data_IF_460328530613
#
_entry.id   IF_460328530613
#
_cell.length_a   1.000
_cell.length_b   1.000
_cell.length_c   1.000
_cell.angle_alpha   90.00
_cell.angle_beta   90.00
_cell.angle_gamma   90.00
#
_symmetry.space_group_name_H-M   'P 1'
#
loop_
_entity.id
_entity.type
_entity.pdbx_description
1 polymer ?
#
# COMPACT_ATOMS: atom_id res chain seq x y z
N UNK A 1 2.37 -1.85 -17.09
CA UNK A 1 2.00 -2.48 -15.51
C UNK A 1 0.98 -3.63 -15.59
N UNK A 2 1.22 -4.96 -15.10
CA UNK A 2 0.72 -5.89 -15.51
C UNK A 2 -0.70 -6.21 -14.57
N UNK A 3 -1.98 -6.19 -15.27
CA UNK A 3 -3.00 -6.61 -14.57
C UNK A 3 -2.50 -8.34 -14.27
N UNK A 4 -2.56 -8.50 -12.82
CA UNK A 4 -2.98 -9.89 -12.71
C UNK A 4 -4.20 -10.07 -13.33
N UNK A 5 -4.48 -11.40 -13.28
CA UNK A 5 -5.97 -11.96 -13.71
C UNK A 5 -6.95 -11.52 -12.54
N UNK A 6 -8.04 -12.00 -12.64
CA UNK A 6 -9.04 -11.43 -11.60
C UNK A 6 -8.82 -12.61 -10.59
N UNK A 7 -9.17 -12.04 -9.45
CA UNK A 7 -9.14 -13.14 -8.34
C UNK A 7 -9.92 -14.40 -8.22
N UNK A 8 -9.41 -15.38 -7.55
CA UNK A 8 -10.69 -16.64 -7.77
C UNK A 8 -12.11 -16.07 -7.38
N UNK A 9 -12.87 -17.13 -7.36
CA UNK A 9 -14.40 -16.76 -6.73
C UNK A 9 -14.45 -17.04 -5.19
N UNK A 10 -14.82 -16.46 -4.23
CA UNK A 10 -14.57 -16.33 -2.78
C UNK A 10 -13.66 -15.91 -2.79
N UNK A 11 -12.61 -15.34 -2.97
CA UNK A 11 -11.50 -14.42 -2.49
C UNK A 11 -11.66 -13.51 -1.60
N UNK A 12 -11.05 -13.54 -0.53
CA UNK A 12 -11.03 -12.29 0.85
C UNK A 12 -9.76 -12.16 1.20
N UNK A 13 -9.74 -11.62 2.29
CA UNK A 13 -8.60 -11.10 2.60
C UNK A 13 -7.52 -12.04 3.54
N UNK A 14 -8.19 -13.15 3.79
CA UNK A 14 -7.39 -14.47 4.36
C UNK A 14 -6.99 -15.39 3.66
N UNK A 15 -7.78 -15.73 2.90
CA UNK A 15 -7.61 -17.28 1.66
C UNK A 15 -7.01 -16.40 0.43
N UNK A 16 -6.82 -15.55 -0.07
CA UNK A 16 -6.48 -15.09 -1.11
C UNK A 16 -5.56 -13.66 -0.90
N UNK A 17 -6.06 -12.71 -0.61
CA UNK A 17 -5.17 -11.34 -0.42
C UNK A 17 -3.89 -11.21 0.41
N UNK A 18 -4.06 -11.38 1.47
CA UNK A 18 -3.23 -11.68 2.80
C UNK A 18 -1.79 -12.28 2.04
N UNK A 19 -2.36 -13.75 1.84
CA UNK A 19 -1.41 -14.76 1.52
C UNK A 19 -0.29 -14.24 0.11
N UNK A 20 -1.13 -13.90 -1.00
CA UNK A 20 -0.44 -13.19 -2.29
C UNK A 20 0.21 -12.35 -1.92
N UNK A 21 -0.04 -11.51 -1.14
CA UNK A 21 1.01 -9.68 -0.71
C UNK A 21 1.78 -10.37 0.01
N UNK A 22 2.08 -11.38 1.10
CA UNK A 22 3.56 -12.00 2.00
C UNK A 22 4.11 -12.86 0.57
N UNK A 23 3.79 -13.62 -0.61
CA UNK A 23 4.03 -13.91 -1.61
C UNK A 23 5.42 -13.27 -2.58
N UNK A 24 4.23 -11.97 -2.58
CA UNK A 24 4.97 -10.95 -3.24
C UNK A 24 5.67 -10.29 -2.40
N UNK A 25 5.60 -9.92 -1.45
CA UNK A 25 7.28 -9.76 -0.67
C UNK A 25 8.30 -10.14 -0.80
N UNK A 26 8.11 -11.96 -0.30
CA UNK A 26 9.15 -12.76 -0.25
C UNK A 26 9.96 -12.68 -1.82
N UNK A 27 9.07 -12.56 -2.72
CA UNK A 27 9.82 -12.55 -4.32
C UNK A 27 10.40 -11.50 -3.75
N UNK A 28 10.02 -10.45 -4.26
CA UNK A 28 10.51 -9.26 -4.12
C UNK A 28 12.03 -9.06 -3.18
N UNK A 29 11.90 -9.74 -1.94
CA UNK A 29 12.79 -10.48 -1.05
C UNK A 29 14.36 -10.61 -2.12
N UNK A 30 13.99 -12.12 -2.29
CA UNK A 30 14.60 -12.91 -3.44
C UNK A 30 15.16 -11.78 -4.27
N UNK A 31 14.74 -11.10 -5.27
CA UNK A 31 14.97 -10.61 -6.45
C UNK A 31 15.84 -9.66 -5.88
N UNK A 32 15.74 -8.54 -4.94
CA UNK A 32 16.58 -7.58 -4.76
C UNK A 32 17.69 -7.64 -3.86
N UNK A 33 17.79 -8.94 -2.89
CA UNK A 33 18.49 -9.44 -2.21
C UNK A 33 18.55 -8.48 -0.83
N UNK A 34 19.81 -8.80 0.31
CA UNK A 34 19.45 -8.32 1.27
C UNK A 34 19.61 -6.67 1.23
N UNK A 35 19.17 -5.94 2.26
CA UNK A 35 19.52 -4.74 2.52
C UNK A 35 18.55 -3.40 2.12
N UNK A 36 17.96 -3.59 0.92
CA UNK A 36 17.24 -2.75 -0.23
C UNK A 36 15.83 -3.20 -0.31
N UNK A 37 15.53 -4.30 0.76
CA UNK A 37 13.63 -4.22 0.25
C UNK A 37 12.98 -3.69 0.79
N UNK A 38 11.59 -3.06 0.22
CA UNK A 38 10.65 -2.97 0.38
C UNK A 38 10.34 -2.85 1.91
N UNK A 39 9.83 -1.60 3.03
CA UNK A 39 9.42 -1.44 4.23
C UNK A 39 8.14 -2.21 4.35
N UNK A 40 7.28 -2.28 3.23
CA UNK A 40 5.57 -2.33 2.79
C UNK A 40 5.56 -2.60 1.58
N UNK A 41 4.47 -3.85 1.83
CA UNK A 41 3.74 -4.44 0.44
C UNK A 41 2.22 -4.17 0.94
N UNK A 42 1.60 -4.43 -0.48
CA UNK A 42 0.57 -3.61 -0.45
C UNK A 42 -0.57 -4.75 -1.72
N UNK A 43 -1.44 -5.17 -1.24
CA UNK A 43 -2.81 -5.46 -1.63
C UNK A 43 -3.88 -4.19 -1.64
N UNK A 44 -4.24 -3.97 -3.10
CA UNK A 44 -5.95 -3.45 -3.16
C UNK A 44 -6.82 -4.17 -4.18
N UNK A 45 -7.63 -4.19 -4.18
CA UNK A 45 -8.88 -5.42 -5.08
C UNK A 45 -10.07 -4.29 -4.56
N UNK A 46 -10.91 -4.74 -5.37
CA UNK A 46 -12.25 -4.25 -5.60
C UNK A 46 -13.44 -5.60 -5.00
N UNK A 47 -14.40 -5.16 -5.56
CA UNK A 47 -15.61 -6.89 -5.78
C UNK A 47 -15.84 -7.56 -6.40
N UNK A 48 -15.45 -6.65 -7.87
CA UNK A 48 -14.87 -7.26 -9.41
C UNK A 48 -13.98 -8.49 -9.39
N UNK A 49 -12.89 -8.37 -8.17
CA UNK A 49 -11.98 -9.10 -8.64
C UNK A 49 -10.84 -8.95 -9.29
N UNK A 50 -10.59 -7.50 -9.55
CA UNK A 50 -9.52 -6.85 -10.09
C UNK A 50 -8.74 -6.63 -8.71
N UNK A 51 -7.22 -6.52 -8.78
CA UNK A 51 -6.35 -6.22 -7.56
C UNK A 51 -5.07 -6.12 -8.33
N UNK A 52 -4.17 -5.11 -7.33
CA UNK A 52 -3.02 -4.53 -7.48
C UNK A 52 -1.95 -5.04 -6.23
N UNK A 53 -1.00 -5.33 -6.98
CA UNK A 53 0.17 -5.21 -5.72
C UNK A 53 1.10 -4.08 -5.86
N UNK A 54 1.62 -3.40 -4.57
CA UNK A 54 2.40 -2.70 -4.00
C UNK A 54 3.62 -2.72 -3.59
N UNK A 55 4.40 -2.20 -3.49
CA UNK A 55 5.90 -1.82 -2.83
C UNK A 55 5.95 -0.31 -2.48
N UNK A 56 6.11 -0.36 -1.07
CA UNK A 56 6.78 1.24 -0.69
C UNK A 56 8.35 1.72 -1.27
N UNK A 57 8.52 2.10 -1.82
CA UNK A 57 9.90 2.90 -2.21
C UNK A 57 10.99 2.13 -1.53
N UNK A 58 11.53 1.96 -2.00
CA UNK A 58 13.08 0.96 -1.26
C UNK A 58 13.76 2.29 -1.04
N UNK A 59 15.11 2.22 -0.54
CA UNK A 59 15.95 2.82 -0.03
C UNK A 59 15.51 4.10 1.18
N UNK A 60 14.37 3.70 1.64
CA UNK A 60 14.07 4.82 2.98
C UNK A 60 15.01 5.20 3.44
N UNK A 61 15.85 4.73 3.61
CA UNK A 61 16.97 5.39 5.09
C UNK A 61 18.07 5.42 4.14
N UNK A 62 18.46 5.42 2.44
CA UNK A 62 19.89 5.35 2.14
C UNK A 62 19.92 7.04 1.82
N UNK A 63 20.56 7.71 2.85
CA UNK A 63 20.88 8.94 2.35
C UNK A 63 22.00 9.30 1.36
N UNK A 64 21.96 8.34 0.17
CA UNK A 64 22.61 8.95 -1.30
C UNK A 64 22.31 9.78 -1.67
N UNK A 65 22.71 10.72 -1.79
CA UNK A 65 22.81 12.04 -3.08
C UNK A 65 22.52 10.60 -4.96
N UNK A 66 21.50 10.09 -4.78
CA UNK A 66 20.92 9.60 -6.36
C UNK A 66 19.80 10.53 -6.77
N UNK A 67 20.37 11.12 -8.02
CA UNK A 67 19.58 11.79 -8.15
C UNK A 67 18.24 11.45 -9.20
N UNK A 68 18.17 9.85 -9.83
CA UNK A 68 17.21 9.34 -10.32
C UNK A 68 16.45 9.00 -9.06
N UNK A 69 16.44 9.17 -7.43
CA UNK A 69 15.30 8.86 -6.50
C UNK A 69 14.31 10.39 -6.96
N UNK A 70 15.01 11.31 -6.96
CA UNK A 70 13.94 12.50 -7.71
C UNK A 70 13.36 12.31 -8.81
N UNK A 71 13.50 11.73 -9.53
CA UNK A 71 12.95 11.23 -10.62
C UNK A 71 12.48 10.39 -10.21
N UNK A 72 12.15 9.55 -9.64
CA UNK A 72 10.47 8.47 -9.41
C UNK A 72 10.38 8.36 -7.99
N UNK A 73 10.90 9.70 -7.61
CA UNK A 73 9.84 10.56 -6.62
C UNK A 73 8.84 11.31 -7.54
N UNK A 74 8.98 11.52 -8.19
CA UNK A 74 8.17 12.97 -9.40
C UNK A 74 7.44 12.48 -9.99
N UNK A 75 8.22 10.77 -10.84
CA UNK A 75 7.16 9.78 -11.41
C UNK A 75 6.09 9.53 -10.88
N UNK A 76 6.19 9.18 -9.25
CA UNK A 76 5.18 8.18 -8.44
C UNK A 76 4.31 9.06 -7.87
N UNK A 77 4.70 10.45 -7.79
CA UNK A 77 3.95 11.74 -7.78
C UNK A 77 3.00 11.91 -8.60
N UNK A 78 3.49 11.79 -9.60
CA UNK A 78 2.63 12.26 -11.21
C UNK A 78 1.80 11.34 -11.42
N UNK A 79 1.84 10.10 -10.97
CA UNK A 79 0.96 8.99 -10.84
C UNK A 79 -0.46 9.47 -10.20
N UNK A 80 -0.47 9.91 -8.93
CA UNK A 80 -1.54 10.08 -8.15
C UNK A 80 -1.75 11.27 -8.57
N UNK A 81 -1.22 12.25 -9.02
CA UNK A 81 -1.85 13.97 -9.23
C UNK A 81 -2.99 13.59 -9.71
N UNK A 82 -3.98 14.65 -8.87
CA UNK A 82 -5.12 14.71 -9.59
C UNK A 82 -6.19 16.18 -9.16
N UNK A 83 -6.73 16.44 -10.39
CA UNK A 83 -7.32 18.20 -9.27
C UNK A 83 -7.46 17.69 -7.90
N UNK A 84 -8.69 16.69 -7.84
CA UNK A 84 -8.79 17.02 -5.59
C UNK A 84 -7.80 16.92 -5.50
N UNK A 85 -6.42 16.37 -5.42
CA UNK A 85 -5.18 16.55 -4.48
C UNK A 85 -4.56 17.72 -4.64
N UNK A 86 -4.87 18.94 -6.00
CA UNK A 86 -4.33 19.88 -5.95
C UNK A 86 -5.18 20.90 -5.53
N UNK A 87 -6.61 20.59 -5.45
CA UNK A 87 -7.18 21.34 -4.96
C UNK A 87 -7.48 21.71 -3.62
N UNK A 88 -7.19 20.34 -2.78
CA UNK A 88 -6.63 20.21 -1.18
C UNK A 88 -5.16 20.71 -0.86
N UNK A 89 -4.65 21.49 -2.05
CA UNK A 89 -3.34 21.67 -1.61
C UNK A 89 -2.22 21.16 -1.45
N UNK A 90 -2.21 20.04 -1.32
CA UNK A 90 -1.17 18.89 -1.86
C UNK A 90 -0.28 18.77 -2.95
N UNK A 91 1.19 18.79 -2.39
CA UNK A 91 2.28 18.51 -3.84
C UNK A 91 2.93 17.11 -3.10
N UNK A 92 4.13 17.24 -4.09
CA UNK A 92 5.85 17.03 -3.80
C UNK A 92 6.39 17.03 -2.21
N UNK A 93 6.29 18.73 -2.31
CA UNK A 93 6.59 19.16 -1.31
C UNK A 93 5.95 19.11 -0.24
N UNK A 94 4.72 19.32 0.41
CA UNK A 94 4.07 19.39 1.19
C UNK A 94 2.91 18.06 0.76
N UNK A 95 2.92 17.18 2.01
CA UNK A 95 1.65 16.22 2.00
C UNK A 95 1.36 16.06 3.84
N UNK A 96 0.23 15.63 4.04
CA UNK A 96 -0.14 15.20 5.83
C UNK A 96 0.98 14.45 6.02
N UNK A 97 1.91 13.82 5.98
CA UNK A 97 2.76 13.27 6.57
C UNK A 97 3.67 13.70 6.99
N UNK A 98 4.23 15.19 6.29
CA UNK A 98 5.28 15.90 6.19
C UNK A 98 4.53 17.33 7.28
N UNK A 99 3.12 17.64 7.50
CA UNK A 99 2.90 18.33 7.97
C UNK A 99 2.83 17.84 9.42
N UNK A 100 2.27 16.82 10.02
CA UNK A 100 2.02 16.21 11.11
C UNK A 100 3.74 15.65 11.46
N UNK A 101 4.67 15.05 11.42
CA UNK A 101 5.81 15.62 11.40
C UNK A 101 6.52 16.57 10.96
N UNK A 102 7.45 17.73 11.59
CA UNK A 102 8.12 18.52 11.50
C UNK A 102 9.04 18.39 10.53
N UNK A 103 8.89 18.82 9.26
CA UNK A 103 9.07 18.39 7.56
C UNK A 103 9.99 17.27 7.46
N UNK A 104 11.51 17.48 8.36
CA UNK A 104 12.57 16.75 7.90
C UNK A 104 12.13 15.28 8.05
N UNK A 105 11.19 14.59 8.69
CA UNK A 105 11.04 13.42 8.76
C UNK A 105 10.03 12.48 8.26
N UNK A 106 8.88 13.84 7.79
CA UNK A 106 7.78 13.43 6.35
C UNK A 106 8.15 12.75 5.39
N UNK A 107 7.26 11.80 5.37
CA UNK A 107 7.11 11.04 3.82
C UNK A 107 6.82 11.91 3.40
N UNK A 108 6.71 11.89 1.50
CA UNK A 108 6.26 12.84 0.49
C UNK A 108 5.27 11.91 0.02
N UNK A 109 4.29 12.39 -0.59
CA UNK A 109 3.42 11.50 -1.65
C UNK A 109 4.26 10.48 -2.31
N UNK A 110 3.28 9.93 -2.56
CA UNK A 110 3.91 8.47 -3.98
C UNK A 110 5.07 7.58 -3.34
N UNK A 111 5.62 8.04 -2.01
CA UNK A 111 6.56 6.74 -1.67
C UNK A 111 5.88 5.66 -0.64
N UNK A 112 4.36 5.41 -0.50
CA UNK A 112 3.68 4.29 0.08
C UNK A 112 3.44 3.12 -0.81
N UNK A 113 3.15 2.01 -0.42
CA UNK A 113 3.24 1.23 -1.45
C UNK A 113 1.72 1.04 -2.07
N UNK A 114 1.05 1.51 -1.27
CA UNK A 114 -0.48 1.94 -1.59
C UNK A 114 -0.26 2.97 -3.57
N UNK A 115 0.56 4.00 -3.29
CA UNK A 115 0.55 4.84 -4.68
C UNK A 115 0.33 4.33 -5.83
N UNK A 116 0.73 3.17 -6.72
CA UNK A 116 -0.10 2.52 -7.83
C UNK A 116 -1.16 1.56 -7.70
N UNK A 117 -1.24 0.93 -6.45
CA UNK A 117 -2.53 0.24 -6.18
C UNK A 117 -3.88 1.42 -6.48
N UNK A 118 -3.62 2.39 -5.48
CA UNK A 118 -4.82 3.50 -5.66
C UNK A 118 -5.12 4.28 -6.90
N UNK A 119 -3.95 4.44 -7.36
CA UNK A 119 -4.09 4.88 -8.32
C UNK A 119 -4.76 4.53 -9.67
N UNK A 120 -4.77 2.88 -9.12
CA UNK A 120 -5.22 1.95 -10.51
C UNK A 120 -6.86 1.33 -9.88
N UNK A 121 -7.27 1.50 -8.78
CA UNK A 121 -8.26 1.14 -8.27
C UNK A 121 -8.94 2.28 -7.61
N UNK A 122 -8.66 3.06 -6.83
CA UNK A 122 -9.44 4.69 -6.35
C UNK A 122 -9.00 5.71 -7.34
N UNK A 123 -8.58 6.03 -7.33
CA UNK A 123 -8.52 7.05 -8.46
C UNK A 123 -9.11 6.66 -10.23
N UNK A 124 -8.94 5.43 -10.65
CA UNK A 124 -9.62 5.68 -11.96
C UNK A 124 -11.06 4.86 -11.82
N UNK A 125 -11.30 4.82 -10.53
CA UNK A 125 -13.00 4.30 -10.51
C UNK A 125 -14.38 5.29 -10.06
N UNK A 126 -15.07 5.40 -10.44
CA UNK A 126 -16.57 6.15 -9.99
C UNK A 126 -16.80 6.09 -8.51
N UNK A 127 -17.02 7.02 -7.80
CA UNK A 127 -17.37 8.05 -6.17
C UNK A 127 -18.01 6.35 -5.61
N UNK A 128 -19.06 5.85 -6.31
CA UNK A 128 -19.72 4.56 -5.63
C UNK A 128 -18.71 2.92 -5.93
N UNK A 129 -18.35 3.49 -6.54
CA UNK A 129 -17.03 1.84 -6.69
C UNK A 129 -16.15 2.12 -5.51
N UNK A 130 -15.65 3.49 -5.44
CA UNK A 130 -14.23 3.44 -4.74
C UNK A 130 -14.62 3.12 -2.95
N UNK A 131 -16.17 3.36 -2.51
CA UNK A 131 -16.41 2.54 -1.65
C UNK A 131 -16.29 1.38 -1.38
N UNK A 132 -16.05 0.24 -2.02
CA UNK A 132 -16.10 -1.22 -2.41
C UNK A 132 -14.76 -1.30 -2.91
N UNK A 133 -13.70 -0.48 -2.63
CA UNK A 133 -12.56 -0.48 -3.07
C UNK A 133 -11.80 -1.31 -1.35
N UNK A 134 -10.51 -2.46 -1.46
CA UNK A 134 -10.23 -2.74 -0.06
C UNK A 134 -8.69 -2.33 -0.25
N UNK A 135 -8.25 -2.71 1.14
CA UNK A 135 -6.89 -3.45 0.63
C UNK A 135 -6.21 -3.94 2.18
N UNK A 136 -5.09 -4.35 2.18
CA UNK A 136 -4.19 -4.21 3.47
C UNK A 136 -2.48 -4.32 2.74
N UNK A 137 -1.67 -3.56 4.33
CA UNK A 137 -0.56 -3.42 3.78
C UNK A 137 0.21 -4.19 5.17
N UNK A 138 1.14 -4.63 4.65
CA UNK A 138 1.87 -5.44 5.37
C UNK A 138 3.73 -5.24 5.57
N UNK A 139 3.98 -5.06 6.62
CA UNK A 139 5.60 -4.49 6.67
C UNK A 139 6.54 -5.83 6.98
N UNK A 140 7.77 -5.17 6.18
CA UNK A 140 8.85 -6.17 5.86
C UNK A 140 9.63 -7.14 6.93
N UNK A 141 9.04 -6.84 8.77
CA UNK A 141 9.42 -7.77 9.68
C UNK A 141 8.85 -9.05 9.47
N UNK A 142 7.91 -9.42 8.80
CA UNK A 142 7.45 -11.01 8.88
C UNK A 142 8.22 -11.73 7.41
N UNK A 143 9.29 -10.92 6.55
CA UNK A 143 10.01 -11.66 5.67
C UNK A 143 11.27 -12.86 6.29
N UNK A 144 11.04 -12.65 7.72
CA UNK A 144 11.74 -13.32 8.37
C UNK A 144 11.08 -13.98 9.42
N UNK A 145 9.63 -14.49 9.38
CA UNK A 145 8.80 -15.83 9.58
C UNK A 145 9.59 -17.49 8.76
N UNK A 146 10.00 -18.31 9.36
CA UNK A 146 9.99 -19.41 8.96
C UNK A 146 8.73 -20.26 7.81
N UNK A 147 7.71 -19.52 8.41
CA UNK A 147 6.69 -20.03 8.15
C UNK A 147 5.42 -19.16 8.12
N UNK A 148 4.39 -18.85 7.06
CA UNK A 148 3.40 -18.34 6.93
C UNK A 148 2.25 -18.47 8.09
N UNK A 149 1.88 -18.01 9.01
CA UNK A 149 1.01 -18.10 10.22
C UNK A 149 -0.14 -16.87 10.45
N UNK A 150 -1.03 -16.91 9.74
CA UNK A 150 -2.40 -15.65 9.83
C UNK A 150 -3.16 -15.86 10.69
N UNK A 151 -2.68 -16.52 11.65
CA UNK A 151 -3.57 -16.40 12.94
C UNK A 151 -3.55 -14.91 13.26
N UNK A 152 -4.60 -14.67 14.43
CA UNK A 152 -4.52 -13.46 14.72
C UNK A 152 -3.34 -13.10 15.50
N UNK A 153 -2.75 -13.59 16.65
CA UNK A 153 -1.86 -13.75 17.22
C UNK A 153 -0.79 -13.82 16.01
N UNK A 154 -0.39 -14.59 15.19
CA UNK A 154 0.50 -14.75 14.47
C UNK A 154 1.55 -13.73 13.13
N UNK A 155 2.64 -13.90 13.19
CA UNK A 155 3.55 -13.27 12.44
C UNK A 155 2.93 -12.16 11.54
N UNK A 156 2.25 -12.87 10.63
CA UNK A 156 1.75 -12.24 9.78
C UNK A 156 0.83 -11.12 9.80
N UNK A 157 -0.17 -11.21 10.78
CA UNK A 157 -1.43 -10.22 11.23
C UNK A 157 -0.54 -9.47 11.88
N UNK A 158 0.17 -9.76 13.12
CA UNK A 158 0.98 -8.32 13.81
C UNK A 158 1.49 -7.85 12.62
N UNK A 159 2.26 -8.03 11.51
CA UNK A 159 2.64 -7.22 10.33
C UNK A 159 1.61 -6.10 9.88
N UNK A 160 1.00 -6.32 9.89
CA UNK A 160 -0.55 -5.38 9.31
C UNK A 160 -0.25 -4.13 9.78
N UNK A 161 -0.50 -3.46 8.65
CA UNK A 161 -0.26 -2.26 9.19
C UNK A 161 -1.18 -1.13 8.56
N UNK A 162 -1.44 0.03 9.27
CA UNK A 162 -2.63 1.00 8.76
C UNK A 162 -1.99 1.84 8.01
N UNK A 163 -3.12 2.31 6.81
CA UNK A 163 -2.34 3.63 6.05
C UNK A 163 -2.57 4.61 6.44
N UNK A 164 -1.12 5.07 6.25
CA UNK A 164 -0.43 6.72 7.03
C UNK A 164 -0.96 8.03 6.64
N UNK A 165 -1.00 8.73 6.88
CA UNK A 165 -1.64 10.32 6.98
C UNK A 165 -1.92 10.58 4.94
N UNK A 166 -0.57 10.25 4.23
CA UNK A 166 -1.20 10.64 3.12
C UNK A 166 -2.09 9.73 2.42
N UNK A 167 -1.92 8.27 2.58
CA UNK A 167 -2.54 7.13 2.21
C UNK A 167 -4.14 7.23 2.47
N UNK A 168 -4.65 8.25 3.76
CA UNK A 168 -5.68 8.22 4.59
C UNK A 168 -5.93 8.89 3.47
N UNK A 169 -5.13 10.53 3.27
CA UNK A 169 -5.74 11.12 2.45
C UNK A 169 -6.08 11.07 1.20
N UNK A 170 -5.36 9.67 0.18
CA UNK A 170 -5.68 9.68 -0.67
C UNK A 170 -6.98 8.80 -1.39
N UNK A 171 -7.37 8.12 0.12
CA UNK A 171 -8.90 7.60 0.40
C UNK A 171 -9.89 8.39 0.18
N UNK A 172 -9.27 9.41 1.08
CA UNK A 172 -10.36 10.16 1.25
C UNK A 172 -10.68 10.91 -0.52
N UNK A 173 -10.06 11.87 -0.69
CA UNK A 173 -10.17 12.97 -1.98
C UNK A 173 -10.63 11.92 -3.17
N UNK A 174 -10.58 10.72 -3.35
CA UNK A 174 -10.90 9.58 -4.49
C UNK A 174 -12.43 8.91 -3.61
N UNK A 175 -12.99 9.30 -2.45
CA UNK A 175 -13.93 9.50 -2.03
C UNK A 175 -14.33 7.39 -1.74
N UNK A 176 -13.58 6.64 -1.44
CA UNK A 176 -12.96 5.13 -0.59
C UNK A 176 -12.89 5.69 1.02
N UNK A 177 -13.71 4.28 1.10
CA UNK A 177 -13.47 4.13 2.71
C UNK A 177 -12.57 3.23 3.33
N UNK A 178 -12.10 4.09 4.36
CA UNK A 178 -10.60 4.45 5.17
C UNK A 178 -10.76 2.95 5.85
N UNK A 179 -12.15 2.49 6.33
CA UNK A 179 -12.26 1.40 7.73
C UNK A 179 -11.82 -0.04 6.20
N UNK A 180 -12.01 0.04 5.30
CA UNK A 180 -11.53 -1.05 4.09
C UNK A 180 -10.24 -1.44 4.02
N UNK A 181 -9.63 -0.28 4.41
CA UNK A 181 -7.98 -0.59 4.88
C UNK A 181 -7.05 -0.93 5.96
N UNK A 182 -8.07 -0.88 7.39
CA UNK A 182 -8.12 -1.24 8.45
C UNK A 182 -7.45 -2.92 8.34
N UNK A 183 -6.30 -2.74 9.72
CA UNK A 183 -5.88 -4.12 10.27
C UNK A 183 -7.16 -5.11 10.81
N UNK A 184 -7.98 -4.60 11.09
CA UNK A 184 -8.99 -5.50 11.74
C UNK A 184 -9.98 -5.81 10.87
N UNK A 185 -10.31 -5.26 9.53
CA UNK A 185 -11.40 -5.56 8.30
C UNK A 185 -10.91 -6.77 7.28
N UNK A 186 -11.94 -7.71 7.94
CA UNK A 186 -11.43 -9.44 7.09
C UNK A 186 -10.85 -10.23 8.08
N UNK A 187 -11.05 -9.82 9.65
CA UNK A 187 -10.44 -10.90 10.49
C UNK A 187 -11.79 -11.85 11.17
N UNK A 188 -12.66 -11.67 10.23
CA UNK A 188 -14.02 -12.35 10.72
C UNK A 188 -13.23 -13.84 10.18
N UNK A 189 -13.46 -15.24 11.08
CA UNK A 189 -13.17 -16.15 10.92
C UNK A 189 -11.42 -16.81 10.61
N UNK A 190 -10.95 -15.35 11.54
CA UNK A 190 -9.20 -15.86 11.83
C UNK A 190 -8.99 -16.90 12.90
N UNK A 191 -8.37 -17.58 13.32
CA UNK A 191 -8.30 -18.49 14.72
C UNK A 191 -7.67 -17.52 15.62
N UNK A 192 -8.19 -17.31 16.81
CA UNK A 192 -7.56 -17.12 17.92
C UNK A 192 -5.38 -17.02 17.58
#
# INVERSE_FOLDING_TARGET
>A
MSKLGRSPAGANKRNFYLPLTAVYGMWCKKLIGEGVTPYVFQCTWNEEGDFFLGASRGAYSLHSERPWLAVVDRARFGVIKSEPLTLAGWSLARSPCMECRKKKDGTPFGRCAETYPFCKLLKTCGKGQAEKVYGLALSRPYLSSPHYDDRLSGPIWARLWKPCLNCKELIRIHGGKYENFLVATGSAGAPP
#
